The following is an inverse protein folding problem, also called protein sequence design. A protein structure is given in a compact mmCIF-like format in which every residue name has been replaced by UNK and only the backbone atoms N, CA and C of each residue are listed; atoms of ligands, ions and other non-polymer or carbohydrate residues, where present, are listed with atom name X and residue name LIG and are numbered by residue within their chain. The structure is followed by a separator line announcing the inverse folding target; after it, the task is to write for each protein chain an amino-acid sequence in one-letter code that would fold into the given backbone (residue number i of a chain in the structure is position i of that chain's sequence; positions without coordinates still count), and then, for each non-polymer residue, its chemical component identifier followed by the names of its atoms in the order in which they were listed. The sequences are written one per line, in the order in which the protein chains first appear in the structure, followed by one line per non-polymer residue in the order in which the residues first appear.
data_IF_975763858540
#
_entry.id   IF_975763858540
#
_cell.length_a   1.000
_cell.length_b   1.000
_cell.length_c   1.000
_cell.angle_alpha   90.00
_cell.angle_beta   90.00
_cell.angle_gamma   90.00
#
_symmetry.space_group_name_H-M   'P 1'
#
loop_
_entity.id
_entity.type
_entity.pdbx_description
1 polymer ?
#
# COMPACT_ATOMS: atom_id res chain seq x y z
N UNK A 1 0.80 3.19 10.16
CA UNK A 1 1.27 1.93 9.49
C UNK A 1 2.08 1.62 8.07
N UNK A 2 1.09 2.10 7.17
CA UNK A 2 1.88 1.94 5.78
C UNK A 2 3.11 2.37 5.53
N UNK A 3 3.58 3.35 5.90
CA UNK A 3 5.13 4.07 5.80
C UNK A 3 5.99 3.04 6.98
N UNK A 4 5.78 2.01 8.01
CA UNK A 4 6.12 1.17 9.12
C UNK A 4 6.54 0.11 7.91
N UNK A 5 5.48 -0.34 7.29
CA UNK A 5 5.42 -1.39 6.79
C UNK A 5 6.07 -1.27 5.19
N UNK A 6 6.02 -0.87 4.15
CA UNK A 6 6.76 -0.02 3.13
C UNK A 6 8.44 -0.23 3.41
N UNK A 7 8.77 0.27 4.57
CA UNK A 7 9.95 0.66 4.33
C UNK A 7 10.60 -0.37 5.48
N UNK A 8 10.41 -1.66 6.16
CA UNK A 8 11.04 -2.31 6.26
C UNK A 8 11.90 -2.65 5.29
N UNK A 9 13.21 -2.99 6.17
CA UNK A 9 14.36 -4.06 5.56
C UNK A 9 14.61 -5.14 6.37
N UNK A 10 14.74 -5.68 5.55
CA UNK A 10 15.47 -7.75 5.92
C UNK A 10 16.76 -8.22 5.54
N UNK A 11 17.48 -8.81 6.37
CA UNK A 11 18.80 -9.38 5.73
C UNK A 11 18.10 -11.00 5.82
N UNK A 12 18.74 -11.17 4.13
CA UNK A 12 18.56 -12.60 3.81
C UNK A 12 19.88 -13.38 3.83
N UNK A 13 20.12 -14.12 5.10
CA UNK A 13 20.77 -15.01 5.46
C UNK A 13 21.47 -16.23 4.11
N UNK A 14 20.25 -16.55 2.84
CA UNK A 14 20.62 -17.60 2.05
C UNK A 14 21.42 -16.90 1.12
N UNK A 15 21.11 -15.32 0.86
CA UNK A 15 21.86 -14.69 -0.71
C UNK A 15 22.91 -13.72 0.43
N UNK A 16 22.90 -13.69 2.23
CA UNK A 16 23.98 -13.08 2.55
C UNK A 16 23.93 -11.09 2.32
N UNK A 17 22.75 -11.21 2.39
CA UNK A 17 22.49 -9.59 1.64
C UNK A 17 20.67 -8.99 2.32
N UNK A 18 21.15 -7.41 2.56
CA UNK A 18 19.96 -6.87 2.80
C UNK A 18 18.70 -6.85 1.92
N UNK A 19 17.95 -6.92 2.02
CA UNK A 19 16.42 -6.53 1.32
C UNK A 19 15.92 -5.66 1.57
N UNK A 20 15.41 -4.52 0.54
CA UNK A 20 14.42 -3.61 0.56
C UNK A 20 13.17 -4.18 -0.19
N UNK A 21 11.98 -3.41 -0.20
CA UNK A 21 10.79 -3.70 -0.49
C UNK A 21 10.97 -3.19 -2.14
N UNK A 22 11.47 -2.68 -2.36
CA UNK A 22 11.78 -2.25 -4.03
C UNK A 22 12.66 -3.03 -5.03
N UNK A 23 13.41 -4.37 -4.33
CA UNK A 23 14.36 -5.27 -4.84
C UNK A 23 13.04 -6.24 -5.15
N UNK A 24 11.92 -6.36 -4.44
CA UNK A 24 10.98 -7.12 -4.40
C UNK A 24 9.96 -6.66 -5.18
N UNK A 25 9.37 -5.80 -4.95
CA UNK A 25 7.99 -5.61 -5.06
C UNK A 25 7.69 -5.34 -6.54
N UNK A 26 6.72 -5.78 -6.95
CA UNK A 26 5.97 -5.76 -8.54
C UNK A 26 5.46 -3.93 -8.96
N UNK A 27 6.35 -3.87 -9.99
CA UNK A 27 6.48 -2.47 -10.62
C UNK A 27 5.53 -2.33 -11.78
N UNK A 28 3.95 -1.59 -11.50
CA UNK A 28 3.12 -2.56 -12.74
C UNK A 28 3.45 -1.26 -13.96
N UNK A 29 4.14 -0.31 -13.93
CA UNK A 29 4.32 0.48 -14.84
C UNK A 29 6.26 0.80 -15.38
N UNK A 30 6.93 0.01 -15.04
CA UNK A 30 8.22 -0.16 -15.54
C UNK A 30 8.42 -0.37 -17.30
N UNK A 31 9.11 0.31 -17.72
CA UNK A 31 10.39 1.29 -17.36
C UNK A 31 10.05 3.06 -16.82
N UNK A 32 8.41 3.35 -17.32
CA UNK A 32 7.78 4.61 -16.71
C UNK A 32 8.02 4.65 -15.35
N UNK A 33 7.90 4.16 -14.58
CA UNK A 33 7.84 4.15 -13.24
C UNK A 33 8.55 2.77 -12.28
N UNK A 34 9.58 3.14 -11.33
CA UNK A 34 9.71 2.50 -10.54
C UNK A 34 9.35 2.61 -9.31
N UNK A 35 8.26 2.76 -8.96
CA UNK A 35 7.58 2.91 -7.67
C UNK A 35 6.76 1.49 -7.51
N UNK A 36 6.80 0.84 -6.12
CA UNK A 36 6.21 -0.19 -5.92
C UNK A 36 4.64 -0.39 -6.34
N UNK A 37 4.21 -1.47 -6.23
CA UNK A 37 2.64 -1.94 -6.72
C UNK A 37 1.88 -1.74 -5.69
N UNK A 38 1.49 -0.49 -4.45
CA UNK A 38 0.95 -0.40 -3.04
C UNK A 38 -0.56 0.00 -3.37
N UNK A 39 -1.69 -0.79 -2.63
CA UNK A 39 -2.73 -0.38 -3.20
C UNK A 39 -3.31 0.37 -1.91
N UNK A 40 -4.05 1.29 -1.67
CA UNK A 40 -4.56 1.52 -0.16
C UNK A 40 -4.94 3.20 -0.78
N UNK A 41 -6.17 3.83 0.33
CA UNK A 41 -6.59 4.99 -0.23
C UNK A 41 -5.39 6.35 0.26
N UNK A 42 -4.32 5.96 0.89
CA UNK A 42 -3.33 6.89 0.38
C UNK A 42 -2.97 7.09 -0.49
N UNK A 43 -3.01 6.17 -1.21
CA UNK A 43 -2.45 6.70 -2.38
C UNK A 43 -3.72 7.63 -3.53
N UNK A 44 -4.45 7.72 -2.97
CA UNK A 44 -4.82 9.04 -3.60
C UNK A 44 -4.54 10.15 -3.51
N UNK A 45 -3.55 10.39 -2.40
CA UNK A 45 -2.70 11.44 -2.05
C UNK A 45 -1.37 11.29 -2.12
N UNK A 46 -1.38 10.10 -3.10
CA UNK A 46 0.53 9.88 -3.66
C UNK A 46 1.32 9.46 -1.97
N UNK A 47 0.91 8.64 -0.87
CA UNK A 47 1.20 8.45 -0.26
C UNK A 47 2.04 10.15 0.29
N UNK A 48 1.61 11.30 0.28
CA UNK A 48 2.13 12.00 0.98
C UNK A 48 0.91 12.99 2.10
N UNK A 49 1.75 12.66 3.11
CA UNK A 49 0.73 13.16 4.25
C UNK A 49 0.44 14.36 4.40
N UNK A 50 1.23 15.42 3.77
CA UNK A 50 0.88 16.77 3.88
C UNK A 50 -0.32 17.12 3.05
N UNK A 51 -0.79 16.54 2.29
CA UNK A 51 -1.95 16.67 1.84
C UNK A 51 -3.17 16.02 2.61
N UNK A 52 -3.18 15.50 3.79
CA UNK A 52 -4.19 15.27 4.88
C UNK A 52 -4.57 16.52 5.28
N UNK A 53 -3.83 17.20 5.44
CA UNK A 53 -3.80 18.37 6.58
C UNK A 53 -3.84 19.22 5.79
N UNK A 54 -4.06 19.41 4.14
CA UNK A 54 -4.09 21.10 3.63
C UNK A 54 -5.54 20.91 2.85
N UNK A 55 -5.96 22.45 2.96
CA UNK A 55 -7.21 22.67 2.64
C UNK A 55 -7.13 23.86 1.29
N UNK A 56 -7.30 23.60 -0.14
CA UNK A 56 -7.21 24.64 -0.58
C UNK A 56 -9.25 24.97 -1.54
N UNK A 57 -9.16 25.93 -1.53
CA UNK A 57 -10.56 26.58 -1.75
C UNK A 57 -11.68 26.07 -1.50
N UNK A 58 -11.08 25.96 0.01
CA UNK A 58 -12.40 25.53 1.55
C UNK A 58 -12.38 23.60 1.43
N UNK A 59 -11.62 23.33 0.11
CA UNK A 59 -12.12 21.77 0.11
C UNK A 59 -10.84 21.12 1.09
N UNK A 60 -10.85 19.97 1.44
CA UNK A 60 -10.18 18.96 2.46
C UNK A 60 -9.86 17.71 1.86
N UNK A 61 -9.41 17.05 2.46
CA UNK A 61 -8.88 15.48 2.07
C UNK A 61 -9.90 14.76 1.73
N UNK A 62 -10.96 15.39 2.64
CA UNK A 62 -12.55 14.40 2.49
C UNK A 62 -13.18 14.66 0.81
N UNK A 63 -12.65 15.71 0.59
CA UNK A 63 -13.56 16.27 -0.73
C UNK A 63 -12.83 15.67 -1.95
N UNK A 64 -11.21 15.71 -1.97
CA UNK A 64 -10.34 15.14 -2.41
C UNK A 64 -10.67 13.68 -2.73
N UNK A 65 -11.10 13.18 -1.60
CA UNK A 65 -11.28 11.34 -1.69
C UNK A 65 -12.61 11.08 -2.21
N UNK A 66 -14.10 11.87 -1.93
CA UNK A 66 -14.96 11.52 -2.77
C UNK A 66 -14.85 11.86 -3.62
N UNK A 67 -14.48 12.45 -4.40
CA UNK A 67 -13.89 13.02 -5.94
C UNK A 67 -13.42 11.91 -6.85
N UNK A 68 -12.18 11.33 -5.52
CA UNK A 68 -11.36 11.04 -6.48
C UNK A 68 -11.78 8.96 -6.48
N UNK A 69 -12.58 8.83 -5.66
CA UNK A 69 -13.38 7.83 -5.53
C UNK A 69 -14.37 7.46 -6.71
N UNK A 70 -14.85 8.72 -7.11
CA UNK A 70 -15.93 8.32 -8.48
C UNK A 70 -14.90 8.78 -9.93
N UNK A 71 -13.90 9.65 -10.06
CA UNK A 71 -12.82 9.76 -11.19
C UNK A 71 -11.41 9.63 -10.76
N UNK A 72 -11.78 8.01 -10.84
CA UNK A 72 -9.82 7.27 -10.16
C UNK A 72 -8.61 7.65 -10.98
N UNK A 73 -8.99 8.19 -12.56
CA UNK A 73 -7.67 8.39 -12.72
C UNK A 73 -7.96 9.98 -13.56
N UNK A 74 -8.69 10.75 -12.84
CA UNK A 74 -8.21 12.27 -12.38
C UNK A 74 -7.05 12.87 -12.44
N UNK A 75 -6.63 13.91 -14.02
CA UNK A 75 -5.13 14.57 -13.30
C UNK A 75 -5.56 15.96 -12.34
N UNK A 76 -6.80 16.34 -12.24
CA UNK A 76 -7.01 17.35 -11.72
C UNK A 76 -8.03 17.46 -10.50
N UNK A 77 -8.51 17.12 -9.17
CA UNK A 77 -9.08 16.92 -8.27
C UNK A 77 -8.77 18.30 -7.03
N UNK A 78 -9.38 18.07 -6.53
CA UNK A 78 -9.30 19.22 -5.09
C UNK A 78 -7.87 19.22 -4.64
N UNK A 79 -7.26 18.43 -4.21
CA UNK A 79 -5.81 18.52 -3.78
C UNK A 79 -4.53 17.75 -4.74
N UNK A 80 -4.64 17.37 -6.18
CA UNK A 80 -4.22 17.09 -6.73
C UNK A 80 -4.76 15.70 -7.48
N UNK A 81 -3.84 15.05 -8.32
CA UNK A 81 -4.43 13.85 -9.56
C UNK A 81 -4.63 13.37 -8.15
N UNK A 82 -5.87 11.81 -8.58
CA UNK A 82 -6.23 10.72 -8.36
C UNK A 82 -5.51 9.08 -8.44
N UNK A 83 -4.62 9.46 -9.56
CA UNK A 83 -3.73 8.58 -9.78
C UNK A 83 -2.52 8.27 -8.42
N UNK A 84 -2.24 6.82 -8.18
CA UNK A 84 -0.83 6.68 -7.15
C UNK A 84 0.09 7.00 -7.44
N UNK A 85 1.02 7.09 -6.49
CA UNK A 85 2.87 7.44 -6.95
C UNK A 85 3.45 6.33 -8.54
N UNK A 86 2.54 5.37 -8.75
CA UNK A 86 2.99 4.59 -9.52
C UNK A 86 2.19 4.96 -11.05
N UNK A 87 1.43 5.66 -10.42
CA UNK A 87 0.71 6.10 -11.74
C UNK A 87 -0.91 4.97 -11.98
N UNK A 88 -0.88 3.85 -11.62
CA UNK A 88 -2.01 3.10 -11.48
C UNK A 88 -2.96 3.66 -10.87
N UNK A 89 -4.72 3.69 -11.51
CA UNK A 89 -6.07 4.09 -11.15
C UNK A 89 -5.88 3.19 -9.13
N UNK A 90 -6.52 3.98 -8.09
CA UNK A 90 -6.70 3.63 -7.27
C UNK A 90 -8.32 2.94 -7.38
N UNK A 91 -8.89 1.45 -7.26
CA UNK A 91 -10.14 1.34 -7.04
C UNK A 91 -10.85 1.21 -5.71
N UNK A 92 -11.58 1.95 -6.06
CA UNK A 92 -12.66 2.17 -3.89
C UNK A 92 -12.42 0.54 -3.25
N UNK A 93 -13.28 -0.42 -4.69
CA UNK A 93 -13.40 -1.26 -4.27
C UNK A 93 -12.10 -2.66 -3.51
N UNK A 94 -10.83 -2.21 -3.87
CA UNK A 94 -9.89 -2.68 -3.73
C UNK A 94 -9.25 -1.64 -2.60
N UNK A 95 -9.79 -1.16 -1.88
CA UNK A 95 -9.08 -0.11 -1.10
C UNK A 95 -10.19 0.27 0.19
N UNK A 96 -11.03 -0.03 0.06
CA UNK A 96 -12.02 0.31 1.13
C UNK A 96 -12.95 -1.47 1.27
N UNK A 97 -13.28 -1.74 2.23
CA UNK A 97 -14.27 -2.48 2.73
C UNK A 97 -15.19 -2.21 3.45
N UNK A 98 -16.11 -3.35 3.72
CA UNK A 98 -17.46 -2.86 4.89
C UNK A 98 -18.46 -2.00 3.91
N UNK A 99 -18.82 -2.10 2.81
CA UNK A 99 -19.54 -0.90 2.01
C UNK A 99 -20.87 -1.25 2.33
N UNK A 100 -21.85 -0.41 2.28
CA UNK A 100 -23.08 -0.56 1.91
C UNK A 100 -23.60 -0.27 0.74
N UNK A 101 -23.55 -0.70 -0.59
CA UNK A 101 -23.63 -0.27 -1.57
C UNK A 101 -22.20 0.28 -2.21
N UNK A 102 -22.51 1.54 -3.05
CA UNK A 102 -21.29 1.95 -3.88
C UNK A 102 -20.82 3.46 -3.00
N UNK A 103 -21.08 3.12 -1.77
CA UNK A 103 -20.61 4.43 -0.91
C UNK A 103 -19.60 4.14 -0.21
N UNK A 104 -18.25 4.28 -0.89
CA UNK A 104 -16.85 4.17 -0.06
C UNK A 104 -16.64 5.31 0.65
N UNK A 105 -17.50 6.15 1.23
CA UNK A 105 -17.26 7.32 2.39
C UNK A 105 -17.86 6.67 3.52
N UNK A 106 -18.91 5.65 3.73
CA UNK A 106 -19.52 4.50 4.59
C UNK A 106 -18.93 3.28 4.90
N UNK A 107 -17.20 3.28 4.22
CA UNK A 107 -16.72 2.19 4.80
C UNK A 107 -16.44 2.18 5.91
N UNK A 108 -16.21 0.67 6.24
CA UNK A 108 -16.32 0.46 7.78
C UNK A 108 -14.71 0.07 7.83
N UNK A 109 -14.07 -0.35 6.62
CA UNK A 109 -12.35 -0.72 6.86
C UNK A 109 -11.66 -0.39 5.25
N UNK A 110 -10.41 -0.23 6.22
CA UNK A 110 -9.41 -0.01 4.90
C UNK A 110 -8.52 -1.30 4.69
N UNK A 111 -8.02 -0.96 3.49
CA UNK A 111 -7.24 -2.00 2.84
C UNK A 111 -5.83 -1.23 2.44
N UNK A 112 -4.86 -1.83 3.10
CA UNK A 112 -3.27 -2.06 2.19
C UNK A 112 -3.15 -3.37 1.91
N UNK A 113 -2.93 -3.28 0.31
CA UNK A 113 -2.11 -4.32 -0.12
C UNK A 113 -0.63 -3.83 -1.18
N UNK A 114 -0.31 -4.73 -0.92
CA UNK A 114 1.69 -4.29 -0.70
C UNK A 114 1.73 -5.44 -2.06
N UNK A 115 2.02 -5.56 -3.14
CA UNK A 115 2.11 -6.79 -4.13
C UNK A 115 3.87 -6.70 -4.56
N UNK A 116 4.15 -8.23 -4.24
CA UNK A 116 5.48 -8.53 -4.30
C UNK A 116 5.65 -9.44 -5.47
N UNK A 117 6.96 -9.77 -5.56
CA UNK A 117 6.75 -10.53 -7.23
C UNK A 117 7.08 -12.05 -6.14
N UNK A 118 6.70 -12.76 -7.45
CA UNK A 118 6.75 -14.72 -7.17
C UNK A 118 7.18 -15.10 -8.14
N UNK A 119 7.67 -16.49 -7.82
CA UNK A 119 8.39 -17.09 -9.31
C UNK A 119 8.26 -18.53 -8.84
N UNK A 120 8.04 -19.29 -9.81
CA UNK A 120 7.44 -20.75 -9.64
C UNK A 120 9.04 -21.44 -9.20
N UNK A 121 9.76 -21.03 -9.38
CA UNK A 121 11.01 -21.63 -7.97
C UNK A 121 11.22 -20.75 -7.10
N UNK A 122 10.41 -22.00 -5.96
CA UNK A 122 10.86 -21.37 -4.61
C UNK A 122 12.14 -21.45 -4.26
N UNK A 123 13.24 -21.87 -4.53
CA UNK A 123 14.11 -21.39 -3.92
C UNK A 123 15.13 -20.27 -5.00
N UNK A 124 14.25 -19.72 -5.71
CA UNK A 124 15.06 -18.78 -6.81
C UNK A 124 15.39 -17.54 -5.90
N UNK A 125 16.27 -16.52 -6.31
CA UNK A 125 16.67 -15.59 -5.32
C UNK A 125 15.42 -14.09 -4.90
N UNK A 126 14.82 -13.97 -6.07
CA UNK A 126 13.42 -13.70 -5.66
C UNK A 126 12.57 -14.29 -4.67
N UNK A 127 12.35 -14.91 -4.77
CA UNK A 127 11.52 -16.07 -3.71
C UNK A 127 12.13 -16.24 -2.10
N UNK A 128 13.52 -16.16 -2.26
CA UNK A 128 14.11 -15.68 -0.88
C UNK A 128 14.58 -14.86 -0.18
N UNK A 129 14.33 -13.60 -1.57
CA UNK A 129 14.68 -12.63 -0.73
C UNK A 129 13.09 -11.94 -0.15
N UNK A 130 11.82 -12.29 -0.76
CA UNK A 130 10.72 -11.84 -0.66
C UNK A 130 10.27 -12.42 0.90
N UNK A 131 10.47 -13.97 0.98
CA UNK A 131 10.20 -14.51 2.75
C UNK A 131 11.00 -13.94 3.53
N UNK A 132 12.22 -13.46 3.08
CA UNK A 132 12.97 -12.66 4.35
C UNK A 132 12.34 -11.51 4.56
N UNK A 133 12.18 -10.80 3.46
CA UNK A 133 11.18 -9.29 4.03
C UNK A 133 10.03 -9.61 4.64
N UNK A 134 9.20 -10.34 4.06
CA UNK A 134 7.89 -10.86 4.71
C UNK A 134 8.18 -11.30 6.03
N UNK A 135 8.90 -11.83 6.34
CA UNK A 135 8.89 -12.34 8.04
C UNK A 135 9.29 -10.71 8.95
N UNK A 136 9.89 -10.07 7.99
CA UNK A 136 10.14 -8.70 8.84
C UNK A 136 8.90 -7.85 8.53
N UNK A 137 8.23 -7.80 7.73
CA UNK A 137 6.81 -7.59 7.62
C UNK A 137 5.78 -7.92 8.47
N UNK A 138 5.33 -9.04 8.77
CA UNK A 138 4.72 -9.68 9.74
C UNK A 138 5.25 -9.41 11.58
N UNK A 139 6.34 -9.27 11.55
CA UNK A 139 7.00 -8.73 13.05
C UNK A 139 7.08 -7.28 12.84
N UNK A 140 6.99 -6.41 12.17
CA UNK A 140 6.63 -5.00 12.08
C UNK A 140 5.33 -4.58 12.30
N UNK A 141 4.62 -5.50 11.64
CA UNK A 141 2.63 -5.24 11.73
C UNK A 141 2.17 -5.61 12.96
N UNK A 142 2.75 -6.91 13.69
CA UNK A 142 2.64 -7.40 15.00
C UNK A 142 3.12 -6.49 16.01
N UNK A 143 4.12 -6.05 15.89
CA UNK A 143 5.01 -5.16 16.99
C UNK A 143 4.14 -3.41 16.90
N UNK A 144 3.34 -3.22 15.73
CA UNK A 144 2.54 -1.84 15.26
C UNK A 144 1.51 -1.85 16.23
N UNK A 145 0.57 -3.25 15.81
CA UNK A 145 -0.26 -3.77 16.67
C UNK A 145 -0.51 -3.67 18.10
N UNK A 146 0.55 -4.67 18.31
CA UNK A 146 0.71 -4.01 20.11
C UNK A 146 0.86 -2.80 20.23
N UNK A 147 1.10 -1.64 20.12
CA UNK A 147 1.15 -0.98 20.21
C UNK A 147 0.38 0.34 20.08
N UNK A 148 -1.02 -0.15 19.61
CA UNK A 148 -2.01 0.58 18.82
C UNK A 148 -3.19 -0.13 19.52
N UNK A 149 -3.64 -0.41 20.33
CA UNK A 149 -4.61 -1.36 20.84
C UNK A 149 -5.67 -0.95 20.42
N UNK A 150 -5.99 0.34 20.12
CA UNK A 150 -7.77 0.65 19.26
C UNK A 150 -7.77 0.68 17.71
N UNK A 151 -6.78 -0.05 17.43
CA UNK A 151 -6.93 -0.28 15.72
C UNK A 151 -7.02 -1.52 15.49
N UNK A 152 -7.93 -2.06 15.31
CA UNK A 152 -8.54 -3.65 15.04
C UNK A 152 -7.67 -3.95 13.69
N UNK A 153 -6.07 -4.85 13.40
CA UNK A 153 -5.33 -4.99 12.38
C UNK A 153 -5.09 -6.10 12.17
N UNK A 154 -6.14 -6.48 11.15
CA UNK A 154 -6.21 -7.82 10.23
C UNK A 154 -5.03 -7.66 9.24
N UNK A 155 -4.22 -9.02 8.70
CA UNK A 155 -2.81 -8.82 8.17
C UNK A 155 -2.93 -10.45 7.63
N UNK A 156 -2.17 -10.80 6.07
CA UNK A 156 -1.71 -12.07 5.83
C UNK A 156 -0.54 -11.70 4.74
N UNK A 157 0.26 -12.41 5.36
CA UNK A 157 1.50 -12.35 4.15
C UNK A 157 1.81 -13.61 3.46
N UNK A 158 2.36 -14.14 2.01
CA UNK A 158 2.19 -15.28 1.60
C UNK A 158 3.56 -16.27 2.38
N UNK A 159 3.93 -16.48 3.11
CA UNK A 159 4.96 -16.75 3.79
C UNK A 159 4.31 -17.34 5.45
N UNK A 160 3.11 -16.62 5.49
CA UNK A 160 1.93 -17.04 6.57
C UNK A 160 1.23 -18.24 6.46
N UNK A 161 1.40 -18.54 4.96
CA UNK A 161 0.49 -19.69 4.34
C UNK A 161 1.27 -20.68 3.92
N UNK A 162 2.41 -21.24 4.17
CA UNK A 162 3.20 -22.03 3.61
C UNK A 162 3.77 -22.57 5.22
#
# INVERSE_FOLDING_TARGET
LQVKATRVRAFSEALNREVVLEDICYKPLEPVSSECGVFSPLEYFQSNATLLDTVVEGKDYLDHLKFCTKLITADRGPLGGCRGRTGAPMFGNVVFGGLQDDDYMQATAVVITILVKNSVDHESPTVLMARAWESEFIRAVLAWRAAHPEIVVSFAAEVSLC
#
